data_IF_397919720577
#
_entry.id   IF_397919720577
#
_cell.length_a   1.000
_cell.length_b   1.000
_cell.length_c   1.000
_cell.angle_alpha   90.00
_cell.angle_beta   90.00
_cell.angle_gamma   90.00
#
_symmetry.space_group_name_H-M   'P 1'
#
loop_
_entity.id
_entity.type
_entity.pdbx_description
1 polymer ?
#
# COMPACT_ATOMS: atom_id res chain seq x y z
N UNK A 1 -20.49 0.45 -9.06
CA UNK A 1 -19.07 0.02 -8.29
C UNK A 1 -19.20 -0.77 -6.94
N UNK A 2 -20.20 -0.65 -6.58
CA UNK A 2 -20.82 -1.74 -5.34
C UNK A 2 -21.12 -2.89 -5.67
N UNK A 3 -21.99 -3.24 -6.95
CA UNK A 3 -22.08 -4.63 -7.49
C UNK A 3 -20.59 -5.24 -7.99
N UNK A 4 -19.95 -4.34 -8.24
CA UNK A 4 -18.21 -5.32 -8.57
C UNK A 4 -17.56 -5.08 -7.83
N UNK A 5 -17.37 -4.62 -6.72
CA UNK A 5 -16.51 -4.84 -5.40
C UNK A 5 -17.42 -6.17 -4.53
N UNK A 6 -19.03 -5.72 -4.73
CA UNK A 6 -19.51 -6.63 -3.24
C UNK A 6 -20.29 -8.21 -4.42
N UNK A 7 -20.26 -8.01 -5.51
CA UNK A 7 -20.48 -9.15 -6.23
C UNK A 7 -22.20 -9.27 -6.35
N UNK A 8 -22.96 -8.30 -5.58
CA UNK A 8 -24.45 -8.30 -5.19
C UNK A 8 -24.42 -8.61 -3.82
N UNK A 9 -23.35 -8.57 -3.07
CA UNK A 9 -24.04 -9.65 -1.48
C UNK A 9 -23.73 -8.39 -0.71
N UNK A 10 -24.82 -8.13 0.11
CA UNK A 10 -25.29 -7.05 1.30
C UNK A 10 -23.91 -7.04 2.61
N UNK A 11 -23.59 -8.26 2.72
CA UNK A 11 -22.53 -8.77 3.75
C UNK A 11 -21.45 -9.53 2.96
N UNK A 12 -20.09 -9.15 3.01
CA UNK A 12 -18.72 -9.50 2.49
C UNK A 12 -18.31 -10.77 4.14
N UNK A 13 -17.78 -11.64 3.90
CA UNK A 13 -17.04 -12.32 4.49
C UNK A 13 -15.32 -11.91 4.56
N UNK A 14 -14.63 -11.81 5.59
CA UNK A 14 -13.12 -11.30 5.23
C UNK A 14 -12.85 -11.40 6.33
N UNK A 15 -11.72 -12.87 6.45
CA UNK A 15 -11.14 -13.40 7.68
C UNK A 15 -11.86 -13.79 8.70
N UNK A 16 -12.94 -14.48 8.59
CA UNK A 16 -13.29 -14.44 9.14
C UNK A 16 -14.62 -14.11 10.04
N UNK A 17 -14.69 -12.67 9.57
CA UNK A 17 -15.69 -11.47 10.11
C UNK A 17 -16.98 -11.18 9.15
N UNK A 18 -18.36 -10.96 9.08
CA UNK A 18 -18.81 -10.58 8.46
C UNK A 18 -18.82 -8.74 8.34
N UNK A 19 -18.92 -8.67 7.26
CA UNK A 19 -18.78 -6.97 7.27
C UNK A 19 -20.08 -6.56 6.13
N UNK A 20 -20.17 -5.45 6.40
CA UNK A 20 -21.72 -4.86 5.73
C UNK A 20 -20.74 -4.25 4.04
N UNK A 21 -21.15 -4.82 3.42
CA UNK A 21 -20.70 -4.50 1.85
C UNK A 21 -20.54 -3.17 1.43
N UNK A 22 -21.47 -1.95 1.74
CA UNK A 22 -21.66 -0.62 1.55
C UNK A 22 -20.66 0.12 2.37
N UNK A 23 -20.49 -0.51 3.96
CA UNK A 23 -19.41 0.26 4.46
C UNK A 23 -17.91 -0.15 3.61
N UNK A 24 -17.73 -1.37 3.53
CA UNK A 24 -16.49 -1.48 3.22
C UNK A 24 -16.12 -1.06 1.58
N UNK A 25 -17.05 -0.64 0.44
CA UNK A 25 -16.81 0.70 -0.36
C UNK A 25 -16.35 1.25 0.31
N UNK A 26 -17.36 2.08 1.08
CA UNK A 26 -16.91 3.29 1.35
C UNK A 26 -15.67 3.77 2.11
N UNK A 27 -15.02 2.41 2.71
CA UNK A 27 -13.29 2.91 3.03
C UNK A 27 -12.71 3.29 1.83
N UNK A 28 -13.05 2.62 0.62
CA UNK A 28 -12.17 2.70 -0.53
C UNK A 28 -12.83 4.15 -1.09
N UNK A 29 -12.98 5.15 -0.18
CA UNK A 29 -13.60 6.24 -1.01
C UNK A 29 -14.53 6.50 -2.02
N UNK A 30 -15.63 5.63 -1.95
CA UNK A 30 -16.79 5.43 -2.84
C UNK A 30 -17.97 5.77 -2.00
N UNK A 31 -18.31 7.15 -1.63
CA UNK A 31 -19.39 7.02 -1.12
C UNK A 31 -20.49 7.28 -1.99
N UNK A 32 -22.14 7.47 -0.83
CA UNK A 32 -23.51 7.44 -1.63
C UNK A 32 -23.37 7.26 -2.93
N UNK A 33 -24.02 8.18 -4.22
CA UNK A 33 -23.54 7.97 -5.21
C UNK A 33 -22.52 7.55 -5.95
N UNK A 34 -20.97 7.67 -5.31
CA UNK A 34 -20.23 7.06 -6.35
C UNK A 34 -20.03 5.39 -5.97
N UNK A 35 -20.89 5.20 -5.47
CA UNK A 35 -21.41 3.70 -5.11
C UNK A 35 -22.04 2.98 -6.34
N UNK A 36 -22.64 4.07 -6.92
CA UNK A 36 -23.88 3.29 -8.33
C UNK A 36 -23.26 3.43 -9.81
N UNK A 37 -21.95 4.77 -9.34
CA UNK A 37 -21.53 4.87 -11.27
C UNK A 37 -20.67 3.18 -11.24
N UNK A 38 -21.02 3.50 -13.22
CA UNK A 38 -20.35 2.23 -13.46
C UNK A 38 -18.90 2.29 -13.54
N UNK A 39 -18.24 1.48 -13.80
CA UNK A 39 -16.72 0.91 -13.58
C UNK A 39 -16.13 1.60 -15.03
N UNK A 40 -17.03 1.62 -16.00
CA UNK A 40 -16.42 2.75 -17.53
C UNK A 40 -16.64 4.16 -17.35
N UNK A 41 -17.26 4.66 -16.06
CA UNK A 41 -17.32 5.84 -16.15
C UNK A 41 -16.20 6.62 -15.20
N UNK A 42 -15.64 5.58 -14.42
CA UNK A 42 -14.49 5.88 -13.51
C UNK A 42 -13.07 6.26 -14.18
N UNK A 43 -12.64 7.48 -13.82
CA UNK A 43 -10.99 7.75 -13.76
C UNK A 43 -9.93 6.60 -13.00
N UNK A 44 -9.17 6.81 -13.98
CA UNK A 44 -7.74 5.67 -13.63
C UNK A 44 -7.79 5.26 -12.14
N UNK A 45 -7.51 6.21 -11.52
CA UNK A 45 -7.19 6.07 -9.97
C UNK A 45 -8.71 5.54 -9.07
N UNK A 46 -9.90 6.37 -9.52
CA UNK A 46 -10.92 5.14 -9.30
C UNK A 46 -11.10 3.83 -9.86
N UNK A 47 -10.56 3.58 -10.73
CA UNK A 47 -10.54 2.04 -11.67
C UNK A 47 -10.03 1.36 -10.62
N UNK A 48 -8.60 2.22 -9.83
CA UNK A 48 -7.53 1.35 -9.18
C UNK A 48 -8.22 1.22 -8.04
N UNK A 49 -8.85 1.93 -7.25
CA UNK A 49 -9.19 1.69 -5.96
C UNK A 49 -9.96 0.45 -6.16
N UNK A 50 -11.19 0.50 -7.01
CA UNK A 50 -12.04 -0.55 -7.45
C UNK A 50 -11.49 -2.13 -7.31
N UNK A 51 -10.07 -2.21 -8.31
CA UNK A 51 -9.03 -3.26 -8.14
C UNK A 51 -8.68 -3.74 -7.15
N UNK A 52 -8.22 -2.41 -6.08
CA UNK A 52 -7.69 -2.97 -5.08
C UNK A 52 -8.60 -3.43 -3.62
N UNK A 53 -9.60 -3.09 -3.67
CA UNK A 53 -11.04 -3.10 -2.85
C UNK A 53 -11.40 -4.83 -3.07
N UNK A 54 -11.26 -4.96 -4.45
CA UNK A 54 -11.73 -6.90 -5.02
C UNK A 54 -10.73 -7.42 -4.73
N UNK A 55 -9.38 -6.91 -4.35
CA UNK A 55 -7.99 -7.48 -4.18
C UNK A 55 -8.02 -8.13 -2.92
N UNK A 56 -8.34 -7.23 -1.89
CA UNK A 56 -8.47 -7.48 -0.62
C UNK A 56 -9.69 -8.49 -0.24
N UNK A 57 -11.08 -8.11 -0.78
CA UNK A 57 -11.69 -9.00 -0.63
C UNK A 57 -11.76 -10.49 -0.81
N UNK A 58 -11.07 -11.32 -2.01
CA UNK A 58 -10.93 -12.06 -2.59
C UNK A 58 -10.15 -13.14 -1.28
N UNK A 59 -9.39 -12.70 0.08
CA UNK A 59 -9.22 -13.35 0.59
C UNK A 59 -7.92 -14.57 0.20
N UNK A 60 -6.45 -14.33 -0.08
CA UNK A 60 -5.56 -14.44 -0.24
C UNK A 60 -4.67 -14.99 0.78
N UNK A 61 -3.96 -15.68 1.09
CA UNK A 61 -3.11 -15.76 2.44
C UNK A 61 -1.31 -14.91 2.13
N UNK A 62 -0.79 -14.74 1.09
CA UNK A 62 -0.74 -13.88 0.71
C UNK A 62 -0.81 -12.89 -0.16
N UNK A 63 -0.38 -11.03 0.00
CA UNK A 63 -0.70 -10.33 -0.67
C UNK A 63 0.15 -9.84 -1.84
N UNK A 64 0.25 -9.47 -2.86
CA UNK A 64 1.68 -8.94 -3.46
C UNK A 64 1.16 -7.89 -3.62
N UNK A 65 1.70 -6.31 -3.35
CA UNK A 65 1.37 -5.12 -3.88
C UNK A 65 2.98 -4.41 -4.91
N UNK A 66 3.26 -4.23 -6.07
CA UNK A 66 4.34 -3.46 -6.25
C UNK A 66 3.64 -1.62 -6.33
N UNK A 67 4.29 -1.09 -5.65
CA UNK A 67 3.84 0.21 -6.26
C UNK A 67 2.44 0.64 -5.49
N UNK A 68 1.88 0.44 -4.88
CA UNK A 68 0.45 0.95 -4.32
C UNK A 68 0.31 2.29 -4.38
N UNK A 69 1.29 2.91 -3.73
CA UNK A 69 0.66 4.18 -3.33
C UNK A 69 0.72 4.92 -4.59
N UNK A 70 1.14 5.17 -5.79
CA UNK A 70 0.91 5.43 -6.76
C UNK A 70 -0.28 5.89 -7.72
N UNK A 71 -0.27 7.28 -7.54
CA UNK A 71 -1.67 7.89 -8.26
C UNK A 71 -2.95 7.93 -6.97
N UNK A 72 -2.28 7.48 -5.74
CA UNK A 72 -3.47 7.68 -4.43
C UNK A 72 -3.14 9.07 -3.71
N UNK A 73 -4.60 9.38 -3.96
CA UNK A 73 -4.83 10.48 -3.05
C UNK A 73 -4.62 9.97 -1.52
N UNK A 74 -4.27 10.62 -0.63
CA UNK A 74 -3.93 11.06 0.80
C UNK A 74 -5.58 9.97 1.45
N UNK A 75 -6.84 10.25 1.16
CA UNK A 75 -7.38 9.37 1.83
C UNK A 75 -7.47 7.82 1.59
N UNK A 76 -7.58 7.76 0.13
CA UNK A 76 -7.30 6.25 -0.83
C UNK A 76 -5.67 5.70 0.00
N UNK A 77 -5.08 6.04 0.13
CA UNK A 77 -3.81 6.12 0.98
C UNK A 77 -3.90 5.22 2.65
N UNK A 78 -4.63 6.19 3.50
CA UNK A 78 -5.04 6.24 4.50
C UNK A 78 -6.03 4.63 4.42
N UNK A 79 -6.60 4.81 3.54
CA UNK A 79 -7.77 3.35 3.27
C UNK A 79 -6.74 2.07 3.26
N UNK A 80 -6.00 2.31 2.42
CA UNK A 80 -4.79 0.87 1.91
C UNK A 80 -4.46 0.54 3.04
N UNK A 81 -3.68 1.64 3.87
CA UNK A 81 -2.76 1.34 5.05
C UNK A 81 -4.20 1.04 5.86
N UNK A 82 -5.15 1.02 5.83
CA UNK A 82 -6.37 0.67 6.98
C UNK A 82 -6.35 -0.87 6.95
N UNK A 83 -6.55 -1.13 5.50
CA UNK A 83 -7.27 -2.24 4.74
C UNK A 83 -6.00 -3.22 4.95
N UNK A 84 -4.58 -2.66 4.94
CA UNK A 84 -3.34 -3.86 5.07
C UNK A 84 -3.45 -4.57 6.54
N UNK A 85 -3.16 -3.50 7.45
CA UNK A 85 -3.20 -3.59 8.82
C UNK A 85 -4.42 -4.24 9.57
N UNK A 86 -5.54 -4.53 8.81
CA UNK A 86 -6.70 -5.15 9.37
C UNK A 86 -6.54 -6.59 8.47
N UNK A 87 -5.83 -6.67 7.48
CA UNK A 87 -5.17 -8.17 6.89
C UNK A 87 -5.21 -9.38 7.65
N UNK A 88 -5.46 -10.27 7.21
CA UNK A 88 -6.00 -11.68 8.33
C UNK A 88 -4.57 -12.46 7.62
N UNK A 89 -4.10 -12.02 6.74
CA UNK A 89 -3.17 -12.49 5.66
C UNK A 89 -1.43 -11.51 5.59
N UNK A 90 -0.33 -12.15 5.00
CA UNK A 90 0.46 -11.88 4.86
C UNK A 90 0.70 -10.62 3.69
N UNK A 91 1.15 -9.56 3.49
CA UNK A 91 1.52 -8.79 3.06
C UNK A 91 3.06 -8.11 2.38
N UNK A 92 3.58 -8.54 1.23
CA UNK A 92 4.74 -8.02 1.07
C UNK A 92 4.30 -6.93 -0.31
N UNK A 93 4.36 -5.68 -0.18
CA UNK A 93 4.28 -4.39 0.07
C UNK A 93 6.10 -3.73 -0.78
N UNK A 94 6.38 -3.48 -2.16
CA UNK A 94 7.11 -2.40 -2.58
C UNK A 94 6.75 -1.04 -2.71
N UNK A 95 7.10 -0.33 -1.76
CA UNK A 95 7.31 1.15 -2.17
C UNK A 95 8.51 2.02 -1.80
N UNK A 96 7.85 2.94 -2.42
CA UNK A 96 9.04 4.53 -2.07
C UNK A 96 8.85 5.15 -1.14
N UNK A 97 7.58 4.67 -0.55
CA UNK A 97 6.72 5.98 0.47
C UNK A 97 7.56 5.83 2.10
N UNK A 98 8.35 6.29 2.58
CA UNK A 98 8.66 6.32 3.44
C UNK A 98 7.50 6.04 4.80
N UNK A 99 7.12 7.02 4.18
CA UNK A 99 5.41 7.16 5.93
C UNK A 99 4.55 6.16 5.83
N UNK A 100 4.25 5.78 4.64
CA UNK A 100 3.43 4.73 4.35
C UNK A 100 4.38 3.17 4.97
N UNK A 101 5.71 2.96 4.09
CA UNK A 101 6.72 2.15 5.05
C UNK A 101 6.19 1.54 6.63
N UNK A 102 6.34 2.87 7.26
CA UNK A 102 6.74 3.85 8.92
C UNK A 102 5.44 2.86 9.61
N UNK A 103 4.72 2.57 8.82
CA UNK A 103 3.18 2.83 9.17
C UNK A 103 2.52 1.20 9.07
N UNK A 104 3.15 0.31 7.94
CA UNK A 104 2.60 -0.66 7.75
C UNK A 104 3.49 -1.87 8.11
N UNK A 105 5.03 -1.45 7.85
CA UNK A 105 5.93 -2.72 7.49
C UNK A 105 5.93 -3.33 9.30
N UNK A 106 5.90 -4.19 8.91
CA UNK A 106 6.93 -5.47 10.32
C UNK A 106 8.15 -5.36 10.69
N UNK A 107 8.75 -5.69 8.90
CA UNK A 107 9.61 -5.93 8.21
C UNK A 107 10.20 -5.71 6.85
N UNK A 108 11.27 -4.95 6.39
CA UNK A 108 12.43 -4.56 5.62
C UNK A 108 13.26 -5.07 4.97
N UNK A 109 12.65 -5.26 3.58
CA UNK A 109 13.75 -5.99 2.53
C UNK A 109 14.08 -4.85 1.72
N UNK A 110 15.71 -4.25 2.24
CA UNK A 110 16.37 -3.23 1.35
C UNK A 110 17.38 -3.98 0.72
N UNK A 111 17.26 -3.70 -0.98
CA UNK A 111 18.00 -3.84 -1.62
C UNK A 111 18.97 -2.61 -1.49
N UNK A 112 20.15 -2.60 -1.51
CA UNK A 112 21.22 -1.41 -1.06
C UNK A 112 22.48 -1.73 -2.58
N UNK A 113 22.21 -2.76 -2.95
CA UNK A 113 23.03 -2.43 -4.62
C UNK A 113 24.03 -3.71 -4.21
N UNK A 114 24.58 -3.58 -5.65
CA UNK A 114 25.66 -5.37 -5.75
C UNK A 114 25.15 -6.60 -5.30
N UNK A 115 23.74 -6.84 -5.70
CA UNK A 115 23.15 -7.74 -4.90
C UNK A 115 22.90 -7.99 -3.99
N UNK A 116 23.25 -7.25 -3.01
CA UNK A 116 22.76 -7.36 -1.27
C UNK A 116 21.10 -7.03 -1.22
N UNK A 117 21.10 -7.81 -0.57
CA UNK A 117 19.44 -8.02 -0.03
C UNK A 117 19.75 -7.59 1.42
N UNK A 118 19.44 -6.78 2.42
CA UNK A 118 19.34 -6.60 3.94
C UNK A 118 17.60 -6.53 4.27
N UNK A 119 18.11 -7.61 5.66
CA UNK A 119 16.51 -8.23 5.90
C UNK A 119 16.56 -7.35 7.47
N UNK A 120 16.01 -6.51 7.63
CA UNK A 120 15.47 -5.80 8.87
C UNK A 120 14.34 -6.14 9.53
N UNK A 121 13.86 -6.41 11.11
CA UNK A 121 12.91 -6.59 11.59
C UNK A 121 12.70 -4.89 12.18
N UNK A 122 11.22 -4.51 11.96
CA UNK A 122 10.94 -3.47 12.13
C UNK A 122 10.85 -2.48 10.87
N UNK A 123 9.85 -1.49 11.14
CA UNK A 123 9.40 -0.44 9.96
C UNK A 123 11.24 0.02 9.36
N UNK A 124 10.67 1.21 8.41
CA UNK A 124 11.81 2.10 8.18
C UNK A 124 12.75 2.48 8.71
N UNK A 125 12.37 3.28 9.66
CA UNK A 125 12.62 4.01 10.74
C UNK A 125 13.63 3.29 11.22
N UNK A 126 13.57 1.92 11.59
CA UNK A 126 14.51 1.03 12.59
C UNK A 126 15.42 0.60 11.17
N UNK A 127 15.12 0.57 9.79
CA UNK A 127 16.10 0.71 9.12
C UNK A 127 17.25 1.58 8.76
N UNK A 128 16.85 2.76 8.17
CA UNK A 128 17.69 3.54 8.34
C UNK A 128 18.49 3.77 9.60
N UNK A 129 17.84 3.25 10.94
CA UNK A 129 19.48 3.81 11.95
C UNK A 129 20.07 2.83 12.04
N UNK A 130 19.49 1.20 11.67
CA UNK A 130 20.53 0.40 11.90
C UNK A 130 21.95 0.78 10.26
N UNK A 131 20.89 1.13 9.07
CA UNK A 131 21.90 1.36 8.00
C UNK A 131 22.74 2.31 8.66
N UNK A 132 22.57 3.47 9.25
CA UNK A 132 23.06 4.31 9.46
C UNK A 132 24.75 3.73 10.43
N UNK A 133 24.17 2.87 11.21
CA UNK A 133 24.98 2.61 12.25
C UNK A 133 26.17 1.78 11.85
N UNK A 134 25.51 0.61 10.64
CA UNK A 134 26.53 -0.08 10.00
C UNK A 134 27.41 0.56 8.78
N UNK A 135 26.61 1.48 8.01
CA UNK A 135 27.60 2.41 6.87
C UNK A 135 28.23 3.20 7.90
N UNK A 136 28.00 3.42 8.76
CA UNK A 136 29.44 4.80 9.99
C UNK A 136 28.83 6.14 9.05
N UNK A 137 27.75 6.30 8.19
CA UNK A 137 27.62 7.83 7.95
C UNK A 137 26.90 8.48 9.26
N UNK A 138 28.24 9.52 9.43
CA UNK A 138 27.50 10.52 10.15
C UNK A 138 26.71 11.55 9.33
N UNK A 139 25.91 12.38 10.58
CA UNK A 139 25.24 13.79 10.34
C UNK A 139 25.98 14.60 9.17
N UNK A 140 27.13 14.73 9.48
CA UNK A 140 27.84 15.36 8.86
C UNK A 140 28.40 15.52 7.72
N UNK A 141 28.57 14.52 7.23
CA UNK A 141 28.73 14.78 5.57
C UNK A 141 27.85 14.90 4.57
N UNK A 142 28.27 16.11 3.78
CA UNK A 142 27.25 16.51 2.86
C UNK A 142 27.41 15.96 1.56
N UNK A 143 26.34 14.75 1.50
CA UNK A 143 25.76 13.91 -0.22
C UNK A 143 26.35 15.16 -0.67
N UNK A 144 27.36 14.86 -1.24
CA UNK A 144 27.59 15.44 -2.60
C UNK A 144 26.31 14.96 -3.73
N UNK A 145 25.30 15.82 -3.53
CA UNK A 145 23.94 15.21 -5.21
C UNK A 145 24.75 14.98 -6.19
N UNK A 146 25.08 13.82 -6.77
CA UNK A 146 25.67 13.43 -8.00
C UNK A 146 24.52 13.49 -9.07
N UNK A 147 24.52 15.32 -9.63
CA UNK A 147 23.20 15.36 -10.49
C UNK A 147 23.45 14.59 -11.53
N UNK A 148 22.43 13.76 -11.85
CA UNK A 148 21.81 13.17 -12.84
C UNK A 148 21.56 13.69 -14.18
N UNK A 149 22.89 13.85 -14.52
CA UNK A 149 22.73 14.83 -16.13
C UNK A 149 21.19 14.45 -16.79
N UNK A 150 20.31 14.96 -16.72
CA UNK A 150 19.44 15.53 -17.87
C UNK A 150 19.77 15.07 -19.41
N UNK A 151 19.85 14.00 -19.71
CA UNK A 151 19.46 14.21 -21.44
C UNK A 151 18.79 14.71 -22.28
N UNK A 152 19.29 15.40 -22.96
CA UNK A 152 18.06 15.87 -24.05
C UNK A 152 17.89 15.34 -25.00
#
# INVERSE_FOLDING_TARGET
VYEEISGGHDTLEMGGRKVNARAYVSRFNFRGPDQEKKVGALSGGERNRVHLAKLLRRGSNVLLLDEPTNDLDVDTLRALEEAILSYAGCVLVISHDRWFLDRIATHILAFEGDAYVHWCEGNYQTYEQQRRERLGISDDEPRRFKYKKLQR
#
